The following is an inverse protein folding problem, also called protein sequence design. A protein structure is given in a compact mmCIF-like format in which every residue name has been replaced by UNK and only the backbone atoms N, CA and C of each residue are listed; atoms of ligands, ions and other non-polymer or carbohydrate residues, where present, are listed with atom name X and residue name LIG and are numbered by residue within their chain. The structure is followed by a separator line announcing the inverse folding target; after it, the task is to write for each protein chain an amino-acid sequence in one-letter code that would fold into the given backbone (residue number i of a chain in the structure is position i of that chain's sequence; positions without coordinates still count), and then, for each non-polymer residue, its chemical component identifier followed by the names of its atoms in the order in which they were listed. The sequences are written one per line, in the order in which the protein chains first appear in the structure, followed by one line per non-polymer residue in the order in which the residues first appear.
data_IF_259200528303
#
_entry.id   IF_259200528303
#
_cell.length_a   1.000
_cell.length_b   1.000
_cell.length_c   1.000
_cell.angle_alpha   90.00
_cell.angle_beta   90.00
_cell.angle_gamma   90.00
#
_symmetry.space_group_name_H-M   'P 1'
#
loop_
_entity.id
_entity.type
_entity.pdbx_description
1 polymer ?
#
# COMPACT_ATOMS: atom_id res chain seq x y z
N UNK A 1 29.62 25.49 1.74
CA UNK A 1 29.06 24.65 1.20
C UNK A 1 28.23 25.51 0.44
N UNK A 2 27.54 25.13 -1.23
CA UNK A 2 27.05 25.80 -2.03
C UNK A 2 25.91 25.84 -1.88
N UNK A 3 24.49 26.12 -1.74
CA UNK A 3 23.21 26.08 -2.06
C UNK A 3 22.80 26.31 -3.50
N UNK A 4 21.88 24.78 -3.67
CA UNK A 4 21.73 24.88 -5.01
C UNK A 4 19.72 24.84 -5.04
N UNK A 5 19.55 26.35 -4.93
CA UNK A 5 17.93 26.79 -5.42
C UNK A 5 17.92 25.74 -6.53
N UNK A 6 16.41 25.48 -6.58
CA UNK A 6 15.93 24.83 -8.39
C UNK A 6 15.06 26.33 -8.31
N UNK A 7 14.51 26.46 -10.05
CA UNK A 7 13.74 27.22 -9.99
C UNK A 7 12.10 26.84 -10.10
N UNK A 8 11.54 28.09 -10.68
CA UNK A 8 9.96 27.52 -10.43
C UNK A 8 9.44 26.83 -11.93
N UNK A 9 8.84 26.06 -12.38
CA UNK A 9 8.54 25.15 -13.04
C UNK A 9 7.34 24.20 -12.96
N UNK A 10 7.38 23.25 -14.51
CA UNK A 10 6.15 22.57 -14.19
C UNK A 10 6.98 21.31 -12.72
N UNK A 11 5.67 20.66 -12.52
CA UNK A 11 6.06 19.92 -11.66
C UNK A 11 5.41 18.48 -11.41
N UNK A 12 6.65 17.94 -11.52
CA UNK A 12 6.59 16.47 -11.18
C UNK A 12 6.29 15.45 -9.66
N UNK A 13 5.51 14.82 -9.61
CA UNK A 13 5.53 14.19 -8.14
C UNK A 13 6.43 13.06 -8.67
N UNK A 14 7.38 12.78 -7.94
CA UNK A 14 8.54 11.76 -7.51
C UNK A 14 7.91 10.78 -5.82
N UNK A 15 7.48 9.40 -5.84
CA UNK A 15 7.84 8.89 -4.41
C UNK A 15 9.02 8.88 -3.76
N UNK A 16 8.83 9.18 -2.55
CA UNK A 16 10.25 9.29 -1.60
C UNK A 16 11.33 7.92 -1.15
N UNK A 17 10.15 7.25 -1.84
CA UNK A 17 11.17 5.33 -1.12
C UNK A 17 11.44 5.14 -1.94
N UNK A 18 11.19 5.52 -3.46
CA UNK A 18 12.02 5.63 -4.48
C UNK A 18 13.14 6.26 -4.47
N UNK A 19 13.21 7.52 -4.27
CA UNK A 19 14.64 7.94 -4.42
C UNK A 19 15.44 7.69 -3.09
N UNK A 20 14.86 7.52 -2.11
CA UNK A 20 15.70 6.70 -1.24
C UNK A 20 16.37 5.61 -1.80
N UNK A 21 16.04 5.11 -2.30
CA UNK A 21 16.35 3.60 -2.60
C UNK A 21 17.43 4.15 -4.14
N UNK A 22 17.05 4.82 -4.91
CA UNK A 22 18.09 5.30 -5.73
C UNK A 22 19.60 6.13 -5.26
N UNK A 23 18.95 6.82 -3.87
CA UNK A 23 20.00 7.51 -3.56
C UNK A 23 20.96 6.39 -2.77
N UNK A 24 20.90 5.20 -2.28
CA UNK A 24 21.26 4.37 -1.39
C UNK A 24 21.84 3.13 -2.72
N UNK A 25 21.75 3.31 -3.75
CA UNK A 25 22.08 2.20 -4.82
C UNK A 25 23.48 3.39 -5.32
N UNK A 26 23.02 5.17 -5.45
CA UNK A 26 24.56 5.39 -6.06
C UNK A 26 24.86 5.23 -7.56
N UNK A 27 23.75 4.21 -8.05
CA UNK A 27 23.69 4.25 -9.92
C UNK A 27 23.21 6.33 -10.27
N UNK A 28 23.83 6.94 -10.78
CA UNK A 28 23.36 7.99 -11.25
C UNK A 28 23.10 7.83 -12.66
N UNK A 29 22.99 6.28 -13.51
CA UNK A 29 22.45 6.27 -14.77
C UNK A 29 21.39 5.83 -13.94
N UNK A 30 20.62 5.17 -13.50
CA UNK A 30 19.50 4.73 -13.06
C UNK A 30 18.71 5.83 -12.72
N UNK A 31 19.23 6.46 -11.81
CA UNK A 31 18.65 8.14 -11.30
C UNK A 31 18.64 8.64 -12.68
N UNK A 32 19.04 9.08 -13.83
CA UNK A 32 18.93 10.29 -14.50
C UNK A 32 17.64 9.38 -15.51
N UNK A 33 17.74 7.85 -15.76
CA UNK A 33 16.78 7.38 -16.27
C UNK A 33 15.26 7.13 -15.29
N UNK A 34 15.13 7.12 -14.14
CA UNK A 34 14.55 7.34 -13.66
C UNK A 34 13.74 8.67 -13.64
N UNK A 35 13.88 9.92 -13.74
CA UNK A 35 14.02 11.18 -13.93
C UNK A 35 13.14 11.48 -15.42
N UNK A 36 14.01 10.96 -16.17
CA UNK A 36 13.65 10.70 -17.55
C UNK A 36 12.26 10.42 -18.05
N UNK A 37 11.90 9.07 -17.16
CA UNK A 37 10.78 8.28 -17.39
C UNK A 37 9.87 9.06 -16.43
N UNK A 38 9.94 9.63 -15.80
CA UNK A 38 9.09 10.72 -14.33
C UNK A 38 8.64 11.99 -15.38
N UNK A 39 9.29 12.49 -16.16
CA UNK A 39 9.11 13.39 -16.93
C UNK A 39 8.38 13.27 -18.19
N UNK A 40 9.28 12.16 -18.94
CA UNK A 40 8.05 11.86 -19.93
C UNK A 40 6.80 10.70 -19.90
N UNK A 41 6.42 9.87 -19.32
CA UNK A 41 6.06 9.37 -18.44
C UNK A 41 5.49 8.08 -19.55
N UNK A 42 6.72 7.79 -19.78
CA UNK A 42 7.42 6.25 -20.43
C UNK A 42 8.55 5.87 -21.24
N UNK A 43 8.94 4.97 -21.95
CA UNK A 43 9.97 5.22 -22.28
C UNK A 43 9.85 3.85 -23.61
N UNK A 44 10.26 4.64 -24.88
CA UNK A 44 11.39 4.19 -26.00
C UNK A 44 12.24 4.15 -25.47
N UNK A 45 12.87 2.46 -25.08
CA UNK A 45 14.50 2.77 -24.69
C UNK A 45 15.14 3.31 -25.68
N UNK A 46 15.49 3.37 -26.65
CA UNK A 46 16.24 4.09 -28.05
C UNK A 46 16.41 5.60 -28.03
N UNK A 47 14.97 6.22 -27.54
CA UNK A 47 14.55 7.66 -27.33
C UNK A 47 15.60 8.03 -26.15
N UNK A 48 15.28 7.07 -24.93
CA UNK A 48 15.53 7.52 -23.56
C UNK A 48 17.19 7.85 -23.85
N UNK A 49 17.87 6.36 -24.07
CA UNK A 49 19.35 6.10 -24.11
C UNK A 49 19.78 7.22 -24.80
N UNK A 50 19.57 7.53 -25.89
CA UNK A 50 19.57 8.69 -27.10
C UNK A 50 19.86 10.56 -26.15
N UNK A 51 19.14 10.34 -25.58
CA UNK A 51 18.79 11.89 -24.79
C UNK A 51 19.28 11.92 -23.49
N UNK A 52 19.84 10.78 -23.12
CA UNK A 52 20.53 10.70 -21.52
C UNK A 52 22.15 10.58 -22.36
N UNK A 53 22.48 10.59 -23.37
CA UNK A 53 24.02 10.22 -23.95
C UNK A 53 24.56 9.11 -23.33
N UNK A 54 23.57 7.49 -23.08
CA UNK A 54 24.10 6.57 -22.85
C UNK A 54 24.21 5.29 -23.66
N UNK A 55 25.04 5.14 -23.46
CA UNK A 55 25.91 3.64 -24.65
C UNK A 55 24.91 2.91 -24.44
N UNK A 56 24.36 1.39 -25.32
CA UNK A 56 23.13 0.47 -25.05
C UNK A 56 23.51 -0.58 -23.81
N UNK A 57 25.02 -0.58 -23.37
CA UNK A 57 25.42 -1.27 -22.40
C UNK A 57 25.30 -0.66 -20.73
N UNK A 58 25.37 0.65 -21.10
CA UNK A 58 25.03 1.58 -20.01
C UNK A 58 23.41 1.67 -19.75
N UNK A 59 22.83 1.90 -20.44
CA UNK A 59 21.57 2.35 -20.34
C UNK A 59 21.12 0.80 -20.17
N UNK A 60 21.11 -0.22 -20.39
CA UNK A 60 20.67 -1.84 -20.10
C UNK A 60 21.20 -2.07 -18.99
N UNK A 61 22.16 -1.57 -17.99
CA UNK A 61 22.37 -1.50 -16.72
C UNK A 61 21.41 -0.52 -15.92
N UNK A 62 21.98 0.50 -16.44
CA UNK A 62 20.41 1.40 -15.53
C UNK A 62 19.57 1.10 -15.75
N UNK A 63 18.63 0.62 -16.91
CA UNK A 63 17.24 -0.06 -16.46
C UNK A 63 17.17 -1.63 -15.94
N UNK A 64 18.47 -2.29 -15.90
CA UNK A 64 18.00 -3.20 -14.80
C UNK A 64 18.15 -3.19 -13.18
N UNK A 65 18.85 -1.91 -12.82
CA UNK A 65 19.01 -1.35 -11.53
C UNK A 65 17.49 -1.00 -11.32
N UNK A 66 17.11 0.13 -12.64
CA UNK A 66 15.64 0.27 -11.80
C UNK A 66 14.97 -0.27 -12.20
N UNK A 67 14.51 -1.43 -13.01
CA UNK A 67 13.80 -2.39 -12.83
C UNK A 67 13.80 -3.18 -11.12
N UNK A 68 14.69 -3.71 -10.79
CA UNK A 68 15.10 -4.18 -9.79
C UNK A 68 14.45 -3.03 -8.36
N UNK A 69 14.83 -1.76 -8.50
CA UNK A 69 14.43 -1.11 -7.39
C UNK A 69 12.91 -0.73 -7.62
N UNK A 70 12.56 -0.81 -8.69
CA UNK A 70 11.22 -0.84 -9.04
C UNK A 70 10.18 -2.43 -8.95
N UNK A 71 10.76 -3.27 -9.14
CA UNK A 71 10.42 -4.30 -8.45
C UNK A 71 10.28 -4.47 -7.49
N UNK A 72 8.77 -4.81 -6.76
CA UNK A 72 8.35 -4.83 -5.46
C UNK A 72 9.40 -5.80 -4.48
N UNK A 73 9.86 -5.36 -3.70
CA UNK A 73 11.02 -5.91 -2.61
C UNK A 73 9.44 -6.70 -1.81
N UNK A 74 9.90 -7.78 -1.58
CA UNK A 74 8.64 -9.18 -1.72
C UNK A 74 7.61 -8.22 -0.55
N UNK A 75 6.94 -7.00 -0.23
CA UNK A 75 6.09 -6.69 0.54
C UNK A 75 5.20 -5.72 -0.46
N UNK A 76 5.41 -5.63 -1.39
CA UNK A 76 4.29 -5.10 -2.44
C UNK A 76 4.06 -6.02 -3.50
N UNK A 77 3.70 -6.97 -3.24
CA UNK A 77 2.83 -8.37 -4.62
C UNK A 77 1.47 -8.43 -4.02
N UNK A 78 0.41 -7.65 -4.09
CA UNK A 78 -0.88 -8.03 -3.84
C UNK A 78 -1.95 -7.40 -5.27
N UNK A 79 -1.11 -7.83 -6.22
CA UNK A 79 -2.46 -8.20 -7.54
C UNK A 79 -1.99 -9.55 -8.49
N UNK A 80 -2.62 -10.19 -8.11
CA UNK A 80 -3.34 -11.55 -8.84
C UNK A 80 -2.49 -12.55 -8.49
N UNK A 81 -2.28 -13.46 -8.31
CA UNK A 81 -2.75 -14.77 -8.13
C UNK A 81 -2.81 -15.52 -7.03
N UNK A 82 -4.54 -16.01 -7.42
CA UNK A 82 -5.50 -16.17 -5.99
C UNK A 82 -4.97 -17.72 -5.76
N UNK A 83 -3.39 -18.01 -5.35
CA UNK A 83 -2.81 -19.59 -5.09
C UNK A 83 -1.64 -18.59 -3.66
N UNK A 84 -1.62 -17.86 -3.45
CA UNK A 84 -0.37 -17.54 -2.29
C UNK A 84 -1.16 -17.55 -1.05
N UNK A 85 -1.31 -18.51 -0.59
CA UNK A 85 -1.69 -18.44 1.03
C UNK A 85 -0.98 -17.68 1.98
N UNK A 86 -1.74 -16.73 2.51
CA UNK A 86 -1.59 -15.35 3.09
C UNK A 86 -0.61 -15.31 4.11
N UNK A 87 0.56 -14.24 3.98
CA UNK A 87 1.37 -15.00 5.36
C UNK A 87 0.81 -15.21 6.69
N UNK A 88 1.83 -15.90 7.40
CA UNK A 88 1.70 -16.59 8.69
C UNK A 88 2.41 -15.77 9.38
N UNK A 89 1.91 -14.67 10.15
CA UNK A 89 2.88 -14.24 10.90
C UNK A 89 3.03 -14.77 12.48
N UNK A 90 4.40 -14.91 12.64
CA UNK A 90 4.66 -15.28 13.94
C UNK A 90 4.27 -14.21 15.33
N UNK A 91 4.58 -14.87 16.75
CA UNK A 91 3.45 -13.86 17.85
C UNK A 91 4.73 -12.89 17.87
N UNK A 92 6.29 -13.40 17.62
CA UNK A 92 7.39 -12.23 17.90
C UNK A 92 7.14 -11.08 16.80
N UNK A 93 6.76 -11.35 15.25
CA UNK A 93 6.52 -10.64 14.26
C UNK A 93 5.20 -9.69 14.76
N UNK A 94 4.15 -10.53 15.33
CA UNK A 94 2.89 -9.53 15.85
C UNK A 94 3.46 -8.38 17.00
N UNK A 95 4.33 -8.35 17.52
CA UNK A 95 4.64 -7.80 18.74
C UNK A 95 5.27 -6.59 18.41
N UNK A 96 6.21 -7.16 17.30
CA UNK A 96 7.37 -6.01 16.78
C UNK A 96 6.33 -5.30 16.08
N UNK A 97 5.31 -5.67 14.93
CA UNK A 97 4.53 -4.39 14.64
C UNK A 97 3.96 -3.44 15.27
N UNK A 98 3.24 -4.27 16.43
CA UNK A 98 2.83 -3.20 17.30
C UNK A 98 3.64 -2.25 18.19
N UNK A 99 4.91 -2.47 18.65
CA UNK A 99 5.74 -1.64 18.72
C UNK A 99 6.42 -0.44 18.16
N UNK A 100 6.99 -1.18 17.20
CA UNK A 100 7.96 -0.71 15.68
C UNK A 100 7.20 0.07 14.61
N UNK A 101 5.59 -0.22 14.53
CA UNK A 101 4.71 0.70 13.49
C UNK A 101 3.66 1.20 14.62
N UNK A 102 3.64 2.61 14.78
CA UNK A 102 2.93 3.56 15.35
C UNK A 102 1.66 3.62 15.12
N UNK A 103 1.60 3.53 13.46
CA UNK A 103 0.26 3.33 12.90
C UNK A 103 -0.59 2.20 13.14
N UNK A 104 -0.08 0.92 13.31
CA UNK A 104 -0.54 -0.05 13.64
C UNK A 104 -0.66 -0.03 14.72
N UNK A 105 -0.22 0.33 15.35
CA UNK A 105 -0.19 0.11 17.31
C UNK A 105 -1.96 1.00 17.40
N UNK A 106 -2.30 2.16 16.68
CA UNK A 106 -3.06 2.97 16.80
C UNK A 106 -4.41 2.35 16.27
N UNK A 107 -4.17 1.56 15.29
CA UNK A 107 -5.20 0.39 14.61
C UNK A 107 -5.21 -0.57 15.74
N UNK A 108 -4.60 -0.80 16.36
CA UNK A 108 -4.97 -2.11 17.22
C UNK A 108 -5.77 -1.20 18.85
N UNK A 109 -5.46 -0.05 18.67
CA UNK A 109 -6.03 0.03 20.24
C UNK A 109 -7.28 0.78 19.65
N UNK A 110 -7.35 1.33 18.41
CA UNK A 110 -9.21 1.42 17.74
C UNK A 110 -9.55 0.40 17.66
N UNK A 111 -9.35 -0.92 17.26
CA UNK A 111 -9.83 -2.29 17.20
C UNK A 111 -9.88 -2.48 18.27
N UNK A 112 -9.34 -2.18 19.26
CA UNK A 112 -9.74 -2.86 20.62
C UNK A 112 -10.91 -1.93 21.34
N UNK A 113 -10.79 -0.51 21.35
CA UNK A 113 -12.09 0.58 21.50
C UNK A 113 -13.84 0.08 20.91
N UNK A 114 -13.38 -0.76 19.45
CA UNK A 114 -14.55 -0.95 18.59
C UNK A 114 -15.21 -2.30 19.38
N UNK A 115 -14.41 -3.44 19.29
CA UNK A 115 -14.51 -4.53 20.07
C UNK A 115 -15.28 -4.64 21.42
N UNK A 116 -14.67 -3.76 22.70
CA UNK A 116 -14.56 -3.66 23.72
C UNK A 116 -14.04 -4.54 24.39
N UNK A 117 -12.81 -5.08 23.78
CA UNK A 117 -12.05 -6.07 24.66
C UNK A 117 -10.61 -6.04 24.11
N UNK A 118 -9.05 -6.52 24.81
CA UNK A 118 -8.37 -6.86 24.17
C UNK A 118 -8.62 -7.50 23.10
N UNK A 119 -7.36 -7.12 21.59
CA UNK A 119 -7.69 -8.32 20.89
C UNK A 119 -6.38 -9.59 21.46
N UNK A 120 -6.91 -10.70 21.08
CA UNK A 120 -6.33 -12.17 20.83
C UNK A 120 -5.81 -12.21 19.87
N UNK A 121 -4.38 -12.76 19.74
CA UNK A 121 -3.39 -13.15 18.95
C UNK A 121 -3.77 -13.51 17.18
N UNK A 122 -5.08 -14.10 17.32
CA UNK A 122 -5.56 -14.47 16.18
C UNK A 122 -6.41 -13.26 15.46
N UNK A 123 -6.97 -12.55 16.19
CA UNK A 123 -7.18 -11.19 15.82
C UNK A 123 -6.51 -10.36 15.31
N UNK A 124 -4.84 -10.03 16.72
CA UNK A 124 -4.18 -9.32 15.79
C UNK A 124 -3.34 -9.78 14.36
N UNK A 125 -3.08 -10.90 14.08
CA UNK A 125 -3.26 -11.19 13.19
C UNK A 125 -4.01 -11.34 11.82
N UNK A 126 -5.11 -11.33 11.88
CA UNK A 126 -5.52 -11.06 11.01
C UNK A 126 -5.91 -9.14 10.53
N UNK A 127 -5.59 -8.71 11.85
CA UNK A 127 -5.38 -7.36 11.57
C UNK A 127 -4.10 -6.56 10.77
N UNK A 128 -3.02 -7.50 10.97
CA UNK A 128 -1.33 -7.47 10.37
C UNK A 128 -1.67 -7.75 9.25
N UNK A 129 -2.50 -9.16 8.86
CA UNK A 129 -2.57 -9.19 7.18
C UNK A 129 -3.77 -8.31 6.47
N UNK A 130 -4.71 -7.79 6.74
CA UNK A 130 -5.66 -6.81 6.19
C UNK A 130 -4.62 -5.46 6.36
N UNK A 131 -3.77 -4.93 6.91
CA UNK A 131 -2.63 -3.66 6.99
C UNK A 131 -1.55 -4.06 6.17
N UNK A 132 -0.89 -5.31 6.56
CA UNK A 132 0.53 -5.64 5.85
C UNK A 132 0.36 -6.18 4.45
N UNK A 133 -0.24 -6.90 4.11
CA UNK A 133 -0.36 -7.71 3.02
C UNK A 133 -1.76 -7.40 1.97
N UNK A 134 -2.95 -7.09 2.42
CA UNK A 134 -4.23 -6.60 1.69
C UNK A 134 -3.50 -4.88 1.42
N UNK A 135 -3.15 -4.37 1.99
CA UNK A 135 -2.86 -3.05 1.81
C UNK A 135 -3.95 -1.89 2.69
N UNK A 136 -4.87 -2.35 2.80
CA UNK A 136 -5.63 -1.77 3.60
C UNK A 136 -5.32 -0.44 4.60
N UNK A 137 -5.02 0.81 4.21
CA UNK A 137 -4.83 1.72 4.95
C UNK A 137 -5.37 1.62 6.56
N UNK A 138 -5.07 1.82 7.59
CA UNK A 138 -5.26 1.53 9.21
C UNK A 138 -6.86 2.74 8.93
N UNK A 139 -7.14 3.67 8.60
CA UNK A 139 -8.91 4.17 8.86
C UNK A 139 -9.58 3.38 7.81
N UNK A 140 -9.39 3.31 6.93
CA UNK A 140 -10.29 2.07 6.03
C UNK A 140 -10.45 0.28 6.72
N UNK A 141 -9.50 0.39 7.62
CA UNK A 141 -9.85 -1.01 8.44
C UNK A 141 -10.03 -0.57 9.38
N UNK A 142 -10.13 0.90 10.51
CA UNK A 142 -11.26 1.01 11.59
C UNK A 142 -12.54 0.97 10.52
N UNK A 143 -12.90 2.05 9.58
CA UNK A 143 -13.95 2.02 9.44
C UNK A 143 -14.66 0.18 8.83
N UNK A 144 -13.87 -0.73 8.48
CA UNK A 144 -14.31 -1.98 7.95
C UNK A 144 -14.75 -2.48 9.07
N UNK A 145 -13.49 -2.62 10.54
CA UNK A 145 -14.14 -2.79 11.86
C UNK A 145 -15.67 -2.35 12.13
N UNK A 146 -15.54 -0.93 12.11
CA UNK A 146 -17.06 -0.06 12.93
C UNK A 146 -17.99 -1.13 11.58
N UNK A 147 -18.17 -0.89 10.19
CA UNK A 147 -19.11 -1.62 10.01
C UNK A 147 -19.44 -2.97 10.25
N UNK A 148 -18.84 -3.62 10.23
CA UNK A 148 -19.28 -4.89 11.15
C UNK A 148 -19.49 -5.10 12.66
N UNK A 149 -19.31 -4.17 12.99
CA UNK A 149 -19.92 -4.08 14.58
C UNK A 149 -21.04 -3.80 14.14
N UNK A 150 -21.42 -2.35 13.52
CA UNK A 150 -22.53 -2.03 13.59
C UNK A 150 -23.99 -3.26 12.46
N UNK A 151 -23.29 -3.93 11.61
CA UNK A 151 -24.07 -4.90 10.54
C UNK A 151 -24.31 -5.92 12.28
N UNK A 152 -23.36 -6.49 12.28
CA UNK A 152 -23.45 -8.06 13.08
C UNK A 152 -23.27 -8.08 14.57
N UNK A 153 -23.34 -6.85 15.17
CA UNK A 153 -23.20 -6.67 16.56
C UNK A 153 -22.17 -7.23 17.19
N UNK A 154 -21.19 -8.14 15.88
CA UNK A 154 -19.71 -8.81 16.60
C UNK A 154 -18.98 -8.70 15.41
N UNK A 155 -17.57 -8.24 15.94
CA UNK A 155 -16.57 -8.66 14.78
C UNK A 155 -15.92 -9.89 14.97
N UNK A 156 -16.28 -11.24 13.89
CA UNK A 156 -15.37 -12.11 13.66
C UNK A 156 -14.40 -12.09 12.97
N UNK A 157 -13.11 -13.05 13.23
CA UNK A 157 -11.85 -13.16 12.37
C UNK A 157 -12.50 -13.42 10.88
N UNK A 158 -13.06 -14.09 10.69
CA UNK A 158 -13.43 -14.96 8.97
C UNK A 158 -14.20 -13.93 8.44
N UNK A 159 -15.35 -13.07 9.11
CA UNK A 159 -16.32 -11.76 8.54
C UNK A 159 -15.09 -10.88 7.69
N UNK A 160 -14.62 -10.27 9.41
CA UNK A 160 -13.90 -9.28 8.84
C UNK A 160 -12.40 -9.42 7.54
N UNK A 161 -12.04 -11.09 7.67
CA UNK A 161 -10.76 -11.38 6.39
C UNK A 161 -11.70 -11.28 5.25
N UNK A 162 -12.66 -11.93 4.64
CA UNK A 162 -13.82 -12.16 3.70
C UNK A 162 -13.74 -10.37 3.30
N UNK A 163 -14.81 -9.68 4.10
CA UNK A 163 -14.81 -8.38 3.90
C UNK A 163 -13.96 -7.76 3.23
N UNK A 164 -12.70 -7.66 4.10
CA UNK A 164 -11.26 -7.22 4.43
C UNK A 164 -10.93 -7.70 2.31
N UNK A 165 -11.05 -8.82 2.18
CA UNK A 165 -10.41 -9.29 0.72
C UNK A 165 -11.44 -9.03 -0.41
N UNK A 166 -12.31 -8.56 0.03
CA UNK A 166 -14.12 -8.25 -1.41
C UNK A 166 -13.59 -6.60 -1.45
N UNK A 167 -12.61 -5.65 -0.28
CA UNK A 167 -12.43 -4.71 -0.38
C UNK A 167 -11.18 -4.29 -1.29
N UNK A 168 -10.33 -4.99 -0.82
CA UNK A 168 -8.78 -5.16 -1.54
C UNK A 168 -9.56 -5.60 -2.71
N UNK A 169 -10.19 -6.49 -3.49
CA UNK A 169 -10.44 -6.52 -4.83
C UNK A 169 -11.19 -5.75 -5.85
N UNK A 170 -11.92 -4.53 -4.47
CA UNK A 170 -12.38 -3.64 -5.22
C UNK A 170 -11.62 -1.95 -5.42
N UNK A 171 -10.23 -2.44 -5.12
CA UNK A 171 -9.48 -1.02 -4.85
C UNK A 171 -9.69 -0.14 -3.45
N UNK A 172 -10.78 -0.87 -2.89
CA UNK A 172 -11.18 0.18 -1.49
C UNK A 172 -9.73 -0.11 -0.13
N UNK A 173 -8.73 0.58 -0.24
CA UNK A 173 -7.78 0.79 0.43
C UNK A 173 -7.62 2.03 1.55
N UNK A 174 -8.28 2.93 0.95
CA UNK A 174 -8.29 3.83 1.56
C UNK A 174 -9.06 4.18 2.96
N UNK A 175 -9.72 5.07 4.04
CA UNK A 175 -10.75 5.53 4.10
C UNK A 175 -11.61 6.43 3.77
N UNK A 176 -10.81 7.47 2.72
CA UNK A 176 -12.09 8.00 2.18
C UNK A 176 -12.19 6.88 1.04
N UNK A 177 -11.79 6.00 0.50
CA UNK A 177 -12.69 5.01 -0.65
C UNK A 177 -13.60 3.85 0.06
N UNK A 178 -13.25 3.91 1.68
CA UNK A 178 -14.62 2.91 2.44
C UNK A 178 -15.61 3.87 2.91
N UNK A 179 -15.73 5.02 3.25
CA UNK A 179 -16.73 5.58 3.28
C UNK A 179 -17.51 6.14 2.40
N UNK A 180 -16.96 6.23 0.88
CA UNK A 180 -17.93 6.25 -0.22
C UNK A 180 -18.42 5.20 -0.09
N UNK A 181 -17.69 4.36 -0.11
CA UNK A 181 -18.51 2.84 -0.49
C UNK A 181 -19.51 2.39 0.88
N UNK A 182 -19.33 2.85 1.91
CA UNK A 182 -20.41 2.50 2.89
C UNK A 182 -21.68 3.36 2.52
N UNK A 183 -21.37 4.69 1.94
CA UNK A 183 -22.49 5.66 2.31
C UNK A 183 -23.59 4.94 0.56
N UNK A 184 -23.28 4.40 -0.39
CA UNK A 184 -23.44 3.90 -1.43
C UNK A 184 -24.25 2.37 -0.88
N UNK A 185 -23.84 1.86 -0.29
CA UNK A 185 -24.05 0.40 -0.05
C UNK A 185 -25.52 1.20 1.22
N UNK A 186 -25.17 2.19 2.06
CA UNK A 186 -26.63 2.40 2.97
C UNK A 186 -27.54 2.97 2.08
N UNK A 187 -27.44 3.94 0.57
CA UNK A 187 -28.05 4.62 0.24
C UNK A 187 -29.12 3.25 -0.63
N UNK A 188 -28.48 2.40 -0.89
CA UNK A 188 -28.83 1.27 -1.43
C UNK A 188 -29.91 -0.03 -1.07
N UNK A 189 -30.05 -0.01 0.86
CA UNK A 189 -30.60 -0.63 1.23
C UNK A 189 -32.13 -0.52 1.70
N UNK A 190 -32.41 0.50 1.78
CA UNK A 190 -34.07 1.22 1.96
C UNK A 190 -34.81 0.68 0.53
N UNK A 191 -33.92 0.01 -0.48
CA UNK A 191 -34.55 -0.30 -2.09
C UNK A 191 -34.96 -1.67 -1.91
N UNK A 192 -34.53 -2.65 -0.67
CA UNK A 192 -34.49 -3.87 -0.88
C UNK A 192 -35.41 -4.21 0.27
N UNK A 193 -35.92 -4.23 1.24
CA UNK A 193 -36.80 -3.92 2.12
C UNK A 193 -38.12 -3.70 1.91
N UNK A 194 -38.80 -2.97 0.89
CA UNK A 194 -40.03 -2.50 0.52
C UNK A 194 -40.84 -3.41 -0.40
N UNK A 195 -40.70 -4.63 -0.53
CA UNK A 195 -41.02 -5.31 -1.52
C UNK A 195 -41.76 -6.78 -0.70
#
# INVERSE_FOLDING_TARGET
MTSVLLPEGELRVARCDMLDKLIAVGDGDAALLYLYILRHGGTDGSAAARALRLSADRYERAAFTLNNLIAPTEKAKATTDKSAEAPRYTGDELRRARLDDQTFSGLCDAAEGITGRALTEGQLRCLLTIYDYLGLDAGATIELLSYLKSEKGTVRTTDLRREANQWADMGIVTAQAAQQYLTRRADEKPLSEAI
#
